data_IF_163958659495
#
_entry.id   IF_163958659495
#
_cell.length_a   1.000
_cell.length_b   1.000
_cell.length_c   1.000
_cell.angle_alpha   90.00
_cell.angle_beta   90.00
_cell.angle_gamma   90.00
#
_symmetry.space_group_name_H-M   'P 1'
#
loop_
_entity.id
_entity.type
_entity.pdbx_description
1 polymer ?
#
# COMPACT_ATOMS: atom_id res chain seq x y z
N UNK A 1 -11.62 -45.39 7.79
CA UNK A 1 -12.80 -44.73 8.29
C UNK A 1 -12.16 -43.33 8.15
N UNK A 2 -12.60 -42.54 7.14
CA UNK A 2 -11.99 -41.11 7.25
C UNK A 2 -13.10 -40.43 8.26
N UNK A 3 -12.62 -39.93 8.96
CA UNK A 3 -13.14 -38.98 10.12
C UNK A 3 -14.05 -37.51 9.42
N UNK A 4 -15.57 -37.61 8.98
CA UNK A 4 -16.24 -36.72 8.73
C UNK A 4 -16.22 -35.27 9.41
N UNK A 5 -15.13 -34.12 9.26
CA UNK A 5 -15.43 -33.05 9.99
C UNK A 5 -16.62 -32.32 9.97
N UNK A 6 -16.94 -32.30 11.03
CA UNK A 6 -18.23 -31.14 11.21
C UNK A 6 -18.92 -30.49 10.03
N UNK A 7 -19.81 -30.47 9.34
CA UNK A 7 -19.77 -29.65 8.27
C UNK A 7 -19.86 -27.99 8.84
N UNK A 8 -20.38 -27.99 9.88
CA UNK A 8 -20.50 -26.39 10.79
C UNK A 8 -19.35 -25.75 11.13
N UNK A 9 -18.64 -26.44 11.40
CA UNK A 9 -16.86 -26.23 11.74
C UNK A 9 -16.15 -25.82 10.18
N UNK A 10 -16.29 -26.20 9.40
CA UNK A 10 -15.79 -25.63 8.16
C UNK A 10 -16.51 -24.56 7.28
N UNK A 11 -17.46 -24.94 7.65
CA UNK A 11 -18.41 -22.69 7.19
C UNK A 11 -17.67 -22.13 8.11
N UNK A 12 -17.49 -22.20 9.48
CA UNK A 12 -16.71 -21.13 10.41
C UNK A 12 -15.09 -20.54 9.76
N UNK A 13 -14.65 -22.27 9.60
CA UNK A 13 -12.91 -21.95 9.40
C UNK A 13 -12.91 -20.95 7.91
N UNK A 14 -14.19 -21.23 6.70
CA UNK A 14 -13.93 -20.63 5.58
C UNK A 14 -14.31 -18.91 6.00
N UNK A 15 -15.47 -18.98 6.66
CA UNK A 15 -15.90 -17.44 7.10
C UNK A 15 -14.84 -16.74 7.70
N UNK A 16 -13.84 -17.28 9.18
CA UNK A 16 -13.04 -16.42 9.29
C UNK A 16 -12.19 -16.28 8.84
N UNK A 17 -11.59 -17.03 8.25
CA UNK A 17 -10.20 -17.02 6.74
C UNK A 17 -11.36 -15.47 6.02
N UNK A 18 -12.09 -15.62 5.07
CA UNK A 18 -12.59 -14.59 4.51
C UNK A 18 -12.48 -13.29 5.44
N UNK A 19 -13.18 -13.20 6.03
CA UNK A 19 -13.00 -12.00 7.09
C UNK A 19 -11.51 -10.97 7.61
N UNK A 20 -10.72 -12.44 7.76
CA UNK A 20 -9.17 -11.82 8.31
C UNK A 20 -8.60 -11.20 6.40
N UNK A 21 -8.85 -12.18 5.67
CA UNK A 21 -8.20 -11.78 4.64
C UNK A 21 -8.86 -10.31 4.31
N UNK A 22 -10.07 -10.03 4.13
CA UNK A 22 -11.22 -8.79 3.85
C UNK A 22 -10.49 -7.61 4.57
N UNK A 23 -9.95 -7.82 5.72
CA UNK A 23 -9.43 -6.57 6.56
C UNK A 23 -8.10 -6.48 6.19
N UNK A 24 -7.08 -7.31 5.72
CA UNK A 24 -5.91 -7.08 5.62
C UNK A 24 -6.23 -6.51 4.05
N UNK A 25 -6.92 -6.47 3.19
CA UNK A 25 -7.08 -6.83 1.71
C UNK A 25 -7.88 -5.84 1.11
N UNK A 26 -8.22 -4.68 1.98
CA UNK A 26 -9.85 -3.98 1.78
C UNK A 26 -9.85 -3.88 -0.15
N UNK A 27 -9.00 -3.63 -0.70
CA UNK A 27 -9.08 -3.11 -2.31
C UNK A 27 -8.75 -4.18 -3.17
N UNK A 28 -9.18 -5.68 -2.57
CA UNK A 28 -9.52 -6.69 -3.47
C UNK A 28 -10.38 -6.98 -3.32
N UNK A 29 -11.22 -7.29 -4.58
CA UNK A 29 -12.44 -7.47 -5.12
C UNK A 29 -12.73 -8.69 -5.58
N UNK A 30 -13.71 -9.34 -5.49
CA UNK A 30 -13.93 -10.64 -6.09
C UNK A 30 -13.17 -11.87 -5.10
N UNK A 31 -13.01 -11.65 -4.10
CA UNK A 31 -12.41 -12.61 -2.66
C UNK A 31 -13.51 -13.63 -2.45
N UNK A 32 -13.12 -15.03 -3.26
CA UNK A 32 -14.01 -16.10 -2.79
C UNK A 32 -14.12 -16.34 -1.50
N UNK A 33 -15.35 -17.65 -1.05
CA UNK A 33 -15.69 -17.74 0.52
C UNK A 33 -15.35 -19.19 0.94
N UNK A 34 -14.50 -19.85 -0.23
CA UNK A 34 -14.19 -20.99 0.71
C UNK A 34 -13.02 -21.02 0.45
N UNK A 35 -12.04 -21.76 1.77
CA UNK A 35 -10.48 -21.75 2.13
C UNK A 35 -9.57 -21.68 0.88
N UNK A 36 -10.17 -23.00 0.30
CA UNK A 36 -9.26 -23.51 -1.22
C UNK A 36 -9.30 -22.68 -2.15
N UNK A 37 -9.97 -21.79 -2.45
CA UNK A 37 -10.18 -21.05 -3.26
C UNK A 37 -9.94 -19.47 -3.20
N UNK A 38 -9.87 -19.29 -1.56
CA UNK A 38 -9.52 -18.10 -0.94
C UNK A 38 -7.76 -18.26 -1.02
N UNK A 39 -7.18 -19.51 -0.96
CA UNK A 39 -5.35 -19.71 -1.50
C UNK A 39 -4.91 -19.60 -2.72
N UNK A 40 -6.25 -20.08 -3.66
CA UNK A 40 -5.65 -20.18 -4.71
C UNK A 40 -5.86 -18.57 -5.79
N UNK A 41 -6.91 -17.33 -4.97
CA UNK A 41 -7.38 -16.14 -5.21
C UNK A 41 -6.03 -15.39 -5.50
N UNK A 42 -5.27 -15.57 -4.69
CA UNK A 42 -3.61 -14.27 -4.34
C UNK A 42 -2.99 -15.02 -6.01
N UNK A 43 -3.09 -16.80 -5.93
CA UNK A 43 -1.72 -16.83 -6.72
C UNK A 43 -2.24 -16.70 -8.72
N UNK A 44 -3.58 -16.26 -8.55
CA UNK A 44 -3.57 -15.73 -9.81
C UNK A 44 -4.31 -14.86 -10.26
N UNK A 45 -4.17 -14.45 -8.78
CA UNK A 45 -4.69 -12.39 -9.23
C UNK A 45 -3.50 -11.76 -9.70
N UNK A 46 -4.27 -10.96 -11.05
CA UNK A 46 -3.32 -9.94 -11.55
C UNK A 46 -3.64 -8.68 -11.16
N UNK A 47 -2.90 -7.36 -10.22
CA UNK A 47 -4.06 -6.33 -10.17
C UNK A 47 -4.06 -5.22 -11.20
N UNK A 48 -4.97 -5.06 -10.85
CA UNK A 48 -5.58 -3.61 -12.03
C UNK A 48 -4.59 -2.54 -11.52
N UNK A 49 -3.53 -2.60 -12.64
CA UNK A 49 -2.77 -1.21 -12.63
C UNK A 49 -3.03 0.49 -13.04
N UNK A 50 -3.87 0.96 -12.46
CA UNK A 50 -3.97 2.33 -12.91
C UNK A 50 -3.48 3.10 -13.25
N UNK A 51 -2.40 3.75 -13.94
CA UNK A 51 -1.63 4.35 -13.90
C UNK A 51 -1.88 5.83 -15.05
N UNK A 52 -1.27 6.83 -14.36
CA UNK A 52 -1.65 8.36 -15.24
C UNK A 52 -0.16 8.88 -15.07
N UNK A 53 0.30 8.98 -17.01
CA UNK A 53 1.49 9.85 -16.89
C UNK A 53 1.23 11.42 -16.44
N UNK A 54 2.05 11.97 -15.17
CA UNK A 54 2.45 12.94 -15.41
C UNK A 54 3.53 13.55 -16.24
N UNK A 55 3.61 14.62 -17.38
CA UNK A 55 4.68 14.91 -17.51
C UNK A 55 5.09 16.25 -17.12
N UNK A 56 6.37 16.49 -17.06
CA UNK A 56 6.87 17.59 -16.37
C UNK A 56 7.47 18.71 -17.25
N UNK A 57 6.40 20.09 -17.30
CA UNK A 57 6.71 20.95 -18.42
C UNK A 57 8.06 21.82 -17.40
N UNK A 58 8.52 22.37 -17.99
CA UNK A 58 9.84 23.24 -17.16
C UNK A 58 8.94 24.58 -16.42
N UNK A 59 8.62 25.46 -16.07
CA UNK A 59 8.14 26.24 -15.19
C UNK A 59 8.39 27.27 -15.85
N UNK A 60 7.69 28.63 -15.63
CA UNK A 60 7.96 29.75 -16.43
C UNK A 60 9.06 30.24 -15.72
N UNK A 61 10.10 31.00 -16.17
CA UNK A 61 10.99 32.06 -15.37
C UNK A 61 10.53 32.77 -14.50
N UNK A 62 11.55 33.06 -13.33
CA UNK A 62 11.14 33.44 -11.87
C UNK A 62 9.93 32.87 -11.71
N UNK A 63 9.74 31.20 -11.93
CA UNK A 63 9.47 30.08 -10.81
C UNK A 63 9.66 28.99 -10.25
N UNK A 64 9.48 28.62 -9.58
CA UNK A 64 10.62 27.38 -8.72
C UNK A 64 9.18 25.73 -9.15
N UNK A 65 10.95 25.08 -9.28
CA UNK A 65 10.00 23.52 -9.23
C UNK A 65 10.19 23.14 -7.64
N UNK A 66 9.53 22.50 -7.09
CA UNK A 66 9.39 22.12 -5.81
C UNK A 66 9.09 19.80 -5.80
N UNK A 67 10.19 19.38 -5.77
CA UNK A 67 9.94 17.73 -5.85
C UNK A 67 9.81 17.55 -4.31
N UNK A 68 9.03 16.95 -4.20
CA UNK A 68 8.92 16.36 -2.47
C UNK A 68 9.00 14.42 -2.35
N UNK A 69 9.44 13.88 -1.78
CA UNK A 69 9.31 12.62 -1.54
C UNK A 69 9.51 12.15 -0.25
N UNK A 70 8.53 11.13 -0.20
CA UNK A 70 8.37 10.55 1.37
C UNK A 70 8.63 9.49 1.37
N UNK A 71 9.45 8.19 2.44
CA UNK A 71 9.48 7.08 2.40
C UNK A 71 9.33 6.49 3.94
N UNK A 72 8.40 5.76 3.39
CA UNK A 72 7.82 5.07 4.88
C UNK A 72 8.20 3.06 4.68
N UNK A 73 9.02 3.10 5.91
CA UNK A 73 9.08 1.53 5.70
C UNK A 73 7.29 0.98 6.77
N UNK A 74 6.65 -0.32 5.79
CA UNK A 74 5.90 -1.07 6.05
C UNK A 74 6.59 -1.56 7.80
N UNK A 75 5.60 -1.24 8.92
CA UNK A 75 5.89 -1.83 10.11
C UNK A 75 6.95 -1.04 11.04
N UNK A 76 7.55 -0.11 10.13
CA UNK A 76 8.88 1.02 10.75
C UNK A 76 8.02 1.91 11.61
N UNK A 77 8.89 2.16 12.80
CA UNK A 77 8.23 3.07 13.51
C UNK A 77 9.56 4.77 12.86
N UNK A 78 9.74 4.89 11.63
CA UNK A 78 10.41 5.76 11.21
C UNK A 78 9.82 5.82 9.60
N UNK A 79 9.27 7.10 9.48
CA UNK A 79 9.22 7.88 8.09
C UNK A 79 10.23 8.79 8.20
N UNK A 80 10.50 8.88 6.69
CA UNK A 80 11.01 10.19 6.22
C UNK A 80 10.45 10.85 5.08
N UNK A 81 10.41 12.53 4.92
CA UNK A 81 10.01 13.45 4.17
C UNK A 81 11.27 14.13 3.75
N UNK A 82 11.51 14.33 2.17
CA UNK A 82 12.30 15.51 2.04
C UNK A 82 11.85 16.32 0.27
N UNK A 83 12.42 17.07 0.48
CA UNK A 83 12.42 17.98 -0.34
C UNK A 83 13.31 18.67 -1.40
N UNK A 84 13.08 19.59 -2.46
CA UNK A 84 14.25 20.00 -3.48
C UNK A 84 13.48 20.78 -3.74
N UNK A 85 14.43 22.19 -3.97
CA UNK A 85 13.74 23.44 -5.14
C UNK A 85 14.67 23.89 -6.02
N UNK A 86 14.13 23.89 -7.36
CA UNK A 86 15.25 24.36 -8.54
C UNK A 86 14.30 25.34 -8.75
N UNK A 87 14.64 26.32 -9.72
CA UNK A 87 15.06 27.25 -10.49
C UNK A 87 14.23 26.29 -12.13
N UNK A 88 13.67 27.42 -12.61
CA UNK A 88 12.98 27.53 -14.12
C UNK A 88 13.91 26.53 -15.23
N UNK A 89 15.49 26.98 -15.03
CA UNK A 89 16.26 26.01 -15.82
C UNK A 89 17.06 24.75 -14.85
N UNK A 90 16.50 24.54 -14.05
CA UNK A 90 16.45 23.10 -13.41
C UNK A 90 17.69 23.13 -12.39
N UNK A 91 18.36 24.59 -12.33
CA UNK A 91 19.00 24.24 -11.29
C UNK A 91 19.01 24.05 -9.88
N UNK A 92 19.59 23.59 -9.17
CA UNK A 92 19.32 23.02 -7.77
C UNK A 92 19.52 24.79 -6.76
N UNK A 93 18.75 24.72 -5.89
CA UNK A 93 18.75 26.08 -5.15
C UNK A 93 18.61 25.29 -3.89
N UNK A 94 17.92 24.50 -3.14
CA UNK A 94 17.65 24.38 -1.80
C UNK A 94 17.36 22.94 -1.80
N UNK A 95 17.83 22.00 -0.85
CA UNK A 95 17.14 20.69 -0.07
C UNK A 95 17.16 20.80 1.31
N UNK A 96 16.16 19.77 1.53
CA UNK A 96 16.07 19.43 3.15
C UNK A 96 15.05 18.05 2.74
N UNK A 97 15.58 17.33 4.26
CA UNK A 97 15.40 16.08 4.55
C UNK A 97 14.62 15.90 6.21
N UNK A 98 13.49 15.88 6.73
CA UNK A 98 13.38 15.51 8.48
C UNK A 98 12.88 13.89 8.17
N UNK A 99 13.27 13.21 9.41
CA UNK A 99 13.08 11.89 9.81
C UNK A 99 11.95 12.20 10.32
N UNK A 100 11.02 11.54 10.79
CA UNK A 100 9.87 11.56 11.79
C UNK A 100 9.75 9.69 12.44
N UNK A 101 9.91 9.74 13.64
CA UNK A 101 9.41 8.66 14.57
C UNK A 101 8.29 8.72 15.14
N UNK A 102 7.38 7.57 14.64
CA UNK A 102 5.80 7.22 15.02
C UNK A 102 6.24 6.44 16.43
N UNK A 103 5.81 6.64 17.80
CA UNK A 103 5.73 5.85 18.53
C UNK A 103 4.57 4.93 17.96
N UNK A 104 4.79 3.40 18.20
CA UNK A 104 3.36 2.89 17.69
C UNK A 104 2.94 2.82 19.03
N UNK A 105 1.42 3.73 18.55
CA UNK A 105 -0.08 3.68 19.19
C UNK A 105 -1.39 2.98 18.39
N UNK A 106 -1.04 2.27 17.54
CA UNK A 106 -1.95 1.30 16.72
C UNK A 106 -1.71 -0.31 16.90
N UNK A 107 -1.33 -0.58 18.46
CA UNK A 107 -2.05 -2.42 18.71
C UNK A 107 -2.95 -2.17 19.45
N UNK A 108 -4.30 -2.08 18.62
CA UNK A 108 -5.71 -2.64 19.35
C UNK A 108 -6.37 -3.87 18.29
#
# INVERSE_FOLDING_TARGET
MEEEWPKSMEVEINRNIFMMDKNRNPCLEGMPHNWLAIVQFPENYTPVIISKTVRWMQPRMGRYKCNTDESSKVNAEISSKAYCIRIAQGEFVYAKAKSFTYALLWRL
#
